data_IF_434411493940
#
_entry.id   IF_434411493940
#
_cell.length_a   1.000
_cell.length_b   1.000
_cell.length_c   1.000
_cell.angle_alpha   90.00
_cell.angle_beta   90.00
_cell.angle_gamma   90.00
#
_symmetry.space_group_name_H-M   'P 1'
#
loop_
_entity.id
_entity.type
_entity.pdbx_description
1 polymer ?
#
# COMPACT_ATOMS: atom_id res chain seq x y z
N UNK A 1 12.12 -1.19 -20.79
CA UNK A 1 12.14 -0.99 -22.31
C UNK A 1 13.28 -0.28 -22.71
N UNK A 2 13.89 -1.16 -23.33
CA UNK A 2 15.29 -0.50 -23.73
C UNK A 2 15.05 0.62 -25.15
N UNK A 3 15.30 1.78 -25.39
CA UNK A 3 15.00 2.46 -26.45
C UNK A 3 16.32 2.10 -27.76
N UNK A 4 15.82 1.82 -28.64
CA UNK A 4 16.90 2.13 -29.90
C UNK A 4 17.90 3.22 -30.11
N UNK A 5 18.85 3.32 -29.84
CA UNK A 5 19.05 4.76 -30.52
C UNK A 5 18.60 5.54 -32.28
N UNK A 6 18.83 6.30 -32.61
CA UNK A 6 18.08 6.98 -33.71
C UNK A 6 16.26 6.58 -34.03
N UNK A 7 15.92 6.03 -32.80
CA UNK A 7 14.26 6.16 -32.75
C UNK A 7 13.76 7.44 -31.93
N UNK A 8 12.40 7.64 -32.10
CA UNK A 8 11.57 8.25 -31.54
C UNK A 8 10.95 7.89 -30.30
N UNK A 9 10.87 8.69 -29.20
CA UNK A 9 10.06 8.68 -27.99
C UNK A 9 8.91 9.30 -28.45
N UNK A 10 8.11 7.46 -28.61
CA UNK A 10 6.60 7.62 -29.94
C UNK A 10 5.37 8.40 -28.73
N UNK A 11 5.70 8.39 -27.02
CA UNK A 11 4.62 9.13 -26.37
C UNK A 11 4.80 10.85 -26.54
N UNK A 12 5.68 11.36 -26.97
CA UNK A 12 6.19 12.80 -27.76
C UNK A 12 6.03 13.02 -28.73
N UNK A 13 5.81 12.36 -29.86
CA UNK A 13 5.45 12.59 -31.49
C UNK A 13 4.33 13.22 -31.50
N UNK A 14 3.46 13.86 -32.12
CA UNK A 14 2.76 14.64 -32.29
C UNK A 14 1.77 13.62 -33.68
N UNK A 15 0.75 13.53 -33.51
CA UNK A 15 0.01 12.89 -34.29
C UNK A 15 -1.28 13.22 -34.96
N UNK A 16 -1.83 13.38 -36.13
CA UNK A 16 -3.56 13.82 -36.61
C UNK A 16 -4.19 12.45 -36.28
N UNK A 17 -5.28 12.68 -36.20
CA UNK A 17 -6.73 11.36 -36.26
C UNK A 17 -6.54 10.23 -36.96
N UNK A 18 -5.60 10.39 -37.95
CA UNK A 18 -5.09 9.22 -38.96
C UNK A 18 -4.20 8.59 -38.09
N UNK A 19 -3.36 8.51 -37.21
CA UNK A 19 -2.69 8.62 -36.85
C UNK A 19 -0.91 8.55 -37.11
N UNK A 20 -0.88 9.79 -38.18
CA UNK A 20 0.32 10.09 -38.93
C UNK A 20 1.04 11.18 -38.26
N UNK A 21 2.30 10.94 -38.06
CA UNK A 21 3.17 11.96 -37.93
C UNK A 21 3.14 13.46 -38.27
N UNK A 22 2.60 14.04 -37.51
CA UNK A 22 2.55 15.62 -37.91
C UNK A 22 4.08 16.17 -37.70
N UNK A 23 4.27 16.12 -36.47
CA UNK A 23 5.63 16.92 -35.61
C UNK A 23 6.19 15.63 -34.87
N UNK A 24 7.56 16.36 -35.08
CA UNK A 24 8.61 15.03 -34.17
C UNK A 24 9.20 16.59 -33.33
N UNK A 25 9.25 16.72 -32.05
CA UNK A 25 10.02 17.90 -31.22
C UNK A 25 11.55 16.94 -31.25
N UNK A 26 12.27 17.60 -31.63
CA UNK A 26 13.86 17.42 -30.95
C UNK A 26 14.12 16.73 -29.70
N UNK A 27 13.28 16.77 -28.56
CA UNK A 27 13.01 16.25 -27.71
C UNK A 27 12.55 15.00 -27.40
N UNK A 28 11.88 14.58 -28.49
CA UNK A 28 11.27 13.08 -29.06
C UNK A 28 12.71 12.23 -29.22
N UNK A 29 13.82 12.80 -29.87
CA UNK A 29 14.89 12.23 -30.28
C UNK A 29 15.58 11.65 -29.70
N UNK A 30 16.00 10.11 -29.71
CA UNK A 30 16.83 9.31 -28.93
C UNK A 30 17.92 9.29 -28.90
N UNK A 31 18.72 10.63 -27.98
CA UNK A 31 20.02 10.98 -28.76
C UNK A 31 21.18 9.66 -27.96
N UNK A 32 22.51 9.12 -28.20
CA UNK A 32 23.61 8.51 -27.53
C UNK A 32 24.14 9.85 -26.58
N UNK A 33 24.13 9.55 -25.02
CA UNK A 33 24.75 10.38 -24.45
C UNK A 33 26.03 9.83 -24.65
N UNK A 34 26.51 8.23 -24.27
CA UNK A 34 28.04 8.06 -24.53
C UNK A 34 27.76 6.92 -25.47
N UNK A 35 28.82 6.86 -26.25
CA UNK A 35 29.07 5.82 -27.04
C UNK A 35 29.70 4.72 -26.78
N UNK A 36 29.83 3.19 -26.49
CA UNK A 36 30.46 2.04 -26.55
C UNK A 36 31.97 2.19 -26.54
N UNK A 37 33.14 1.98 -25.69
CA UNK A 37 34.14 2.90 -26.13
C UNK A 37 34.75 1.22 -26.35
N UNK A 38 33.71 0.27 -26.55
CA UNK A 38 34.34 -1.42 -27.26
C UNK A 38 35.04 -2.10 -26.27
N UNK A 39 34.70 -1.77 -24.75
CA UNK A 39 35.24 -2.38 -24.19
C UNK A 39 33.94 -3.02 -22.93
N UNK A 40 34.15 -4.54 -22.43
CA UNK A 40 32.83 -4.82 -22.12
C UNK A 40 33.53 -5.11 -20.59
N UNK A 41 32.96 -4.46 -19.33
CA UNK A 41 32.90 -4.76 -18.41
C UNK A 41 33.07 -5.93 -18.12
N UNK A 42 34.07 -6.42 -16.94
CA UNK A 42 33.83 -8.04 -16.93
C UNK A 42 32.31 -8.18 -15.85
N UNK A 43 31.87 -9.44 -15.93
CA UNK A 43 30.94 -9.77 -15.49
C UNK A 43 31.19 -10.02 -14.24
N UNK A 44 32.05 -10.46 -13.61
CA UNK A 44 32.14 -10.50 -12.01
C UNK A 44 31.92 -9.28 -11.17
N UNK A 45 32.21 -8.15 -11.48
CA UNK A 45 31.93 -6.62 -10.94
C UNK A 45 30.64 -6.56 -10.70
N UNK A 46 29.80 -6.61 -11.83
CA UNK A 46 28.17 -7.10 -12.26
C UNK A 46 27.65 -7.69 -11.36
N UNK A 47 28.23 -9.40 -11.30
CA UNK A 47 27.61 -10.19 -10.33
C UNK A 47 27.57 -9.75 -8.71
N UNK A 48 29.03 -9.67 -8.79
CA UNK A 48 29.39 -9.03 -7.19
C UNK A 48 28.35 -8.46 -6.86
N UNK A 49 27.87 -7.00 -7.25
CA UNK A 49 26.88 -6.20 -7.10
C UNK A 49 25.73 -6.37 -6.86
N UNK A 50 25.17 -7.39 -7.63
CA UNK A 50 23.89 -7.74 -7.96
C UNK A 50 23.67 -8.56 -7.15
N UNK A 51 24.76 -9.24 -6.26
CA UNK A 51 24.61 -10.57 -5.63
C UNK A 51 24.43 -9.72 -3.99
N UNK A 52 25.17 -8.57 -4.01
CA UNK A 52 25.36 -7.87 -2.43
C UNK A 52 23.81 -7.41 -2.22
N UNK A 53 23.50 -6.68 -3.46
CA UNK A 53 21.97 -6.35 -3.74
C UNK A 53 20.59 -7.41 -2.99
N UNK A 54 20.71 -8.16 -3.58
CA UNK A 54 20.09 -9.80 -3.53
C UNK A 54 20.16 -10.12 -1.88
N UNK A 55 20.86 -10.06 -1.29
CA UNK A 55 21.64 -10.27 0.33
C UNK A 55 20.86 -9.19 1.04
N UNK A 56 21.34 -7.87 0.53
CA UNK A 56 20.69 -6.80 1.31
C UNK A 56 18.99 -6.94 1.34
N UNK A 57 18.42 -7.33 0.48
CA UNK A 57 17.02 -7.26 0.13
C UNK A 57 16.58 -8.36 1.00
N UNK A 58 16.96 -9.68 0.80
CA UNK A 58 16.66 -10.98 1.44
C UNK A 58 16.75 -10.71 3.36
N UNK A 59 18.05 -9.78 3.79
CA UNK A 59 18.20 -9.22 4.90
C UNK A 59 17.47 -8.23 5.42
N UNK A 60 17.12 -7.51 5.00
CA UNK A 60 15.79 -6.51 5.28
C UNK A 60 14.56 -7.28 5.49
N UNK A 61 14.03 -7.87 3.91
CA UNK A 61 12.92 -9.29 4.52
C UNK A 61 13.24 -9.67 5.61
N UNK A 62 14.13 -10.43 6.35
CA UNK A 62 13.90 -11.40 7.53
C UNK A 62 14.21 -10.70 8.31
N UNK A 63 14.73 -9.28 8.45
CA UNK A 63 14.33 -8.12 9.65
C UNK A 63 13.19 -7.73 9.86
N UNK A 64 12.05 -7.44 8.97
CA UNK A 64 11.05 -6.98 8.28
C UNK A 64 9.96 -8.52 9.24
N UNK A 65 10.02 -9.70 8.75
CA UNK A 65 9.66 -10.81 9.28
C UNK A 65 9.65 -11.13 10.78
N UNK A 66 10.85 -10.75 10.83
CA UNK A 66 11.70 -11.07 13.02
C UNK A 66 10.78 -10.06 13.56
N UNK A 67 10.99 -8.51 13.00
CA UNK A 67 10.18 -7.85 13.93
C UNK A 67 8.66 -8.22 13.74
N UNK A 68 7.95 -8.13 12.72
CA UNK A 68 6.32 -8.78 12.38
C UNK A 68 5.90 -10.26 13.49
N UNK A 69 6.97 -11.07 13.73
CA UNK A 69 6.99 -12.11 14.49
C UNK A 69 7.25 -12.07 16.01
N UNK A 70 7.99 -10.80 16.50
CA UNK A 70 8.19 -10.35 17.50
C UNK A 70 7.28 -9.54 18.13
N UNK A 71 6.76 -9.32 17.14
CA UNK A 71 4.90 -7.84 17.43
C UNK A 71 4.14 -9.13 17.64
N UNK A 72 3.75 -9.91 16.63
CA UNK A 72 3.05 -11.01 16.77
C UNK A 72 2.62 -11.68 17.96
N UNK A 73 4.00 -12.04 18.59
CA UNK A 73 3.80 -12.97 19.58
C UNK A 73 3.76 -12.00 21.56
N UNK A 74 3.77 -11.12 21.34
CA UNK A 74 3.81 -9.95 22.46
C UNK A 74 1.97 -9.50 22.00
N UNK A 75 1.72 -9.85 21.48
CA UNK A 75 0.00 -9.30 20.70
C UNK A 75 -0.71 -10.64 20.86
N UNK A 76 -0.19 -11.39 20.72
CA UNK A 76 -1.61 -12.70 20.83
C UNK A 76 -2.64 -12.56 21.69
N UNK A 77 -3.76 -12.13 21.63
CA UNK A 77 -5.10 -11.89 22.11
C UNK A 77 -5.14 -10.16 22.67
N UNK A 78 -4.27 -8.98 21.99
CA UNK A 78 -4.30 -7.93 22.14
C UNK A 78 -5.21 -6.70 21.62
N UNK A 79 -6.31 -6.68 21.96
CA UNK A 79 -7.27 -5.36 20.94
C UNK A 79 -6.69 -4.18 20.56
N UNK A 80 -6.35 -3.55 20.32
CA UNK A 80 -5.82 -2.62 20.14
C UNK A 80 -7.18 -1.52 20.36
N UNK A 81 -7.54 -0.73 20.72
CA UNK A 81 -8.57 -0.35 21.75
C UNK A 81 -9.17 1.25 20.08
N UNK A 82 -8.25 1.62 19.73
CA UNK A 82 -9.15 2.91 19.24
C UNK A 82 -8.98 1.78 17.64
N UNK A 83 -8.68 0.77 17.43
CA UNK A 83 -9.58 -0.08 16.28
C UNK A 83 -10.39 -0.24 16.37
N UNK A 84 -10.75 -0.95 18.04
CA UNK A 84 -11.98 -1.57 17.77
C UNK A 84 -12.96 -0.87 18.15
N UNK A 85 -12.62 0.24 18.48
CA UNK A 85 -13.78 1.66 18.41
C UNK A 85 -14.25 1.79 16.97
N UNK A 86 -12.73 2.27 16.13
CA UNK A 86 -13.01 2.44 14.53
C UNK A 86 -13.93 1.62 13.50
N UNK A 87 -13.81 0.05 14.16
CA UNK A 87 -14.71 -0.79 13.63
C UNK A 87 -16.13 -1.15 14.34
N UNK A 88 -16.36 -0.44 15.88
CA UNK A 88 -17.83 0.48 16.16
C UNK A 88 -18.83 1.12 15.66
N UNK A 89 -17.63 2.54 14.87
CA UNK A 89 -18.07 3.55 14.63
C UNK A 89 -18.45 3.55 13.04
N UNK A 90 -19.40 4.27 12.17
CA UNK A 90 -19.58 4.27 11.01
C UNK A 90 -18.86 5.79 10.55
N UNK A 91 -18.15 5.55 9.68
CA UNK A 91 -17.45 6.31 9.06
C UNK A 91 -18.20 6.84 7.59
N UNK A 92 -18.37 7.99 7.10
CA UNK A 92 -18.41 8.49 5.63
C UNK A 92 -17.19 8.41 4.79
N UNK A 93 -16.23 8.89 5.30
CA UNK A 93 -15.27 9.16 4.20
C UNK A 93 -14.18 8.65 4.74
N UNK A 94 -12.78 8.56 3.92
CA UNK A 94 -12.07 7.84 4.59
C UNK A 94 -11.33 6.56 4.89
N UNK A 95 -12.75 5.58 4.15
CA UNK A 95 -12.82 4.03 4.42
C UNK A 95 -12.03 3.76 3.66
N UNK A 96 -11.32 3.45 2.40
CA UNK A 96 -10.64 3.22 1.89
C UNK A 96 -9.17 3.15 2.67
N UNK A 97 -8.38 4.20 2.90
CA UNK A 97 -7.50 4.26 3.77
C UNK A 97 -7.66 3.28 4.97
N UNK A 98 -8.78 3.57 5.37
CA UNK A 98 -9.02 2.89 7.08
C UNK A 98 -9.02 1.11 6.55
N UNK A 99 -9.79 0.53 5.78
CA UNK A 99 -9.76 -0.95 5.13
C UNK A 99 -7.92 -1.55 5.04
N UNK A 100 -7.54 -0.30 4.32
CA UNK A 100 -6.26 -0.85 3.42
C UNK A 100 -4.95 0.04 4.67
N UNK A 101 -4.75 0.44 5.42
CA UNK A 101 -3.80 0.59 6.37
C UNK A 101 -4.07 0.29 7.86
N UNK A 102 -5.19 0.04 8.73
CA UNK A 102 -5.74 -0.42 9.70
C UNK A 102 -6.63 -1.44 9.93
N UNK A 103 -7.64 -1.60 9.31
CA UNK A 103 -8.51 -2.60 9.63
C UNK A 103 -7.60 -4.12 9.27
N UNK A 104 -7.83 -4.49 7.72
CA UNK A 104 -6.87 -5.14 7.56
C UNK A 104 -6.13 -6.05 7.86
N UNK A 105 -5.08 -5.45 8.22
CA UNK A 105 -3.51 -6.00 8.45
C UNK A 105 -4.17 -6.07 10.23
N UNK A 106 -4.78 -5.25 11.06
CA UNK A 106 -5.09 -5.71 12.17
C UNK A 106 -5.83 -6.84 12.46
N UNK A 107 -6.88 -7.18 11.80
CA UNK A 107 -8.05 -8.24 11.96
C UNK A 107 -6.78 -9.95 11.02
N UNK A 108 -5.84 -9.59 10.35
CA UNK A 108 -5.18 -10.94 9.89
C UNK A 108 -3.95 -10.66 11.14
N UNK A 109 -2.93 -9.69 10.88
CA UNK A 109 -1.65 -9.78 11.50
C UNK A 109 -1.94 -9.67 12.89
N UNK A 110 -2.67 -9.07 13.31
CA UNK A 110 -2.88 -8.70 15.29
C UNK A 110 -4.03 -9.59 15.86
N UNK A 111 -4.84 -9.90 15.17
CA UNK A 111 -6.11 -10.79 15.77
C UNK A 111 -5.92 -12.18 14.91
N UNK A 112 -4.90 -12.56 14.37
CA UNK A 112 -5.09 -13.79 13.44
C UNK A 112 -6.05 -14.32 13.23
N UNK A 113 -7.18 -13.47 12.46
CA UNK A 113 -8.60 -13.87 12.27
C UNK A 113 -8.57 -14.62 10.76
N UNK A 114 -9.32 -15.88 10.85
CA UNK A 114 -9.25 -16.13 9.55
C UNK A 114 -9.89 -15.27 8.25
N UNK A 115 -9.90 -16.01 7.28
CA UNK A 115 -9.92 -14.78 6.31
C UNK A 115 -11.93 -15.03 6.38
N UNK A 116 -12.77 -15.60 7.13
CA UNK A 116 -13.71 -15.66 6.51
C UNK A 116 -14.52 -15.04 7.61
N UNK A 117 -13.69 -15.04 8.74
CA UNK A 117 -13.94 -14.00 9.88
C UNK A 117 -13.95 -12.59 9.61
N UNK A 118 -12.27 -12.07 8.92
CA UNK A 118 -12.26 -11.04 8.88
C UNK A 118 -13.54 -10.69 7.53
N UNK A 119 -13.78 -10.77 6.87
CA UNK A 119 -14.92 -10.49 6.04
C UNK A 119 -16.19 -10.49 6.16
N UNK A 120 -16.39 -11.19 7.51
CA UNK A 120 -17.68 -10.94 7.94
C UNK A 120 -17.88 -9.71 8.57
N UNK A 121 -16.68 -9.32 9.57
CA UNK A 121 -16.11 -8.11 10.43
C UNK A 121 -16.58 -7.15 9.19
N UNK A 122 -15.57 -7.01 7.93
CA UNK A 122 -15.73 -5.85 7.25
C UNK A 122 -16.60 -5.29 6.43
N UNK A 123 -17.87 -6.17 6.07
CA UNK A 123 -18.69 -6.43 5.62
C UNK A 123 -19.62 -5.33 6.87
N UNK A 124 -19.72 -6.42 7.49
CA UNK A 124 -20.71 -5.37 8.84
C UNK A 124 -20.53 -3.93 8.91
N UNK A 125 -19.20 -3.96 9.14
CA UNK A 125 -18.74 -2.51 9.52
C UNK A 125 -18.71 -1.95 8.40
N UNK A 126 -18.54 -2.14 6.97
CA UNK A 126 -18.48 -1.33 5.48
C UNK A 126 -20.66 -1.08 5.49
N UNK A 127 -21.76 -2.08 5.55
CA UNK A 127 -22.21 -1.84 5.59
C UNK A 127 -23.50 -0.78 6.63
N UNK A 128 -22.43 -0.30 7.71
CA UNK A 128 -22.78 0.22 8.91
C UNK A 128 -22.33 1.89 8.28
N UNK A 129 -20.77 1.81 7.54
CA UNK A 129 -20.89 3.06 6.93
C UNK A 129 -21.66 3.44 5.74
N UNK A 130 -22.16 2.52 4.63
CA UNK A 130 -22.75 2.69 3.22
C UNK A 130 -24.56 3.04 3.96
N UNK A 131 -24.77 3.18 5.07
CA UNK A 131 -25.61 4.11 5.48
C UNK A 131 -25.16 5.63 5.71
N UNK A 132 -24.51 5.34 5.95
CA UNK A 132 -24.02 7.26 6.06
C UNK A 132 -23.71 7.59 4.83
N UNK A 133 -23.27 6.74 3.87
CA UNK A 133 -22.76 7.38 2.48
C UNK A 133 -22.21 5.96 1.62
N UNK A 134 -23.15 6.25 0.74
CA UNK A 134 -22.77 4.71 -0.31
C UNK A 134 -21.65 5.04 -1.13
N UNK A 135 -21.03 4.08 -0.89
CA UNK A 135 -20.10 4.05 -1.85
C UNK A 135 -20.69 2.67 -2.87
N UNK A 136 -20.28 3.10 -4.43
CA UNK A 136 -20.16 2.32 -5.70
C UNK A 136 -18.57 1.31 -5.30
N UNK A 137 -19.07 0.23 -5.61
CA UNK A 137 -18.04 -1.21 -5.77
C UNK A 137 -16.84 -0.95 -4.77
N UNK A 138 -17.57 -1.22 -3.27
CA UNK A 138 -16.77 -1.45 -1.97
C UNK A 138 -16.41 -2.95 -2.18
N UNK A 139 -16.98 -3.83 -2.37
CA UNK A 139 -16.76 -5.24 -2.26
C UNK A 139 -15.59 -5.71 -3.23
N UNK A 140 -15.47 -5.03 -4.41
CA UNK A 140 -14.47 -5.03 -5.34
C UNK A 140 -12.65 -4.89 -4.85
N UNK A 141 -13.22 -3.99 -3.45
CA UNK A 141 -11.76 -3.41 -3.07
C UNK A 141 -11.35 -4.82 -1.89
N UNK A 142 -12.52 -5.11 -1.51
CA UNK A 142 -12.13 -6.20 0.16
C UNK A 142 -11.24 -7.32 -0.44
N UNK A 143 -11.12 -8.25 -1.16
CA UNK A 143 -10.22 -8.98 -1.65
C UNK A 143 -9.28 -8.55 -1.67
N UNK A 144 -8.40 -7.59 -2.89
CA UNK A 144 -7.41 -6.96 -2.81
C UNK A 144 -6.77 -6.27 -1.68
N UNK A 145 -7.35 -5.82 -0.38
CA UNK A 145 -6.87 -5.23 0.66
C UNK A 145 -6.28 -6.58 1.80
N UNK A 146 -7.39 -7.63 1.55
CA UNK A 146 -6.82 -8.42 2.59
C UNK A 146 -5.59 -9.45 1.97
N UNK A 147 -5.61 -9.65 0.69
CA UNK A 147 -4.38 -9.99 -0.02
C UNK A 147 -2.69 -9.48 0.09
N UNK A 148 -3.16 -7.18 0.26
CA UNK A 148 -1.69 -6.81 0.77
C UNK A 148 -1.67 -7.58 2.28
N UNK A 149 -2.85 -7.21 2.99
CA UNK A 149 -2.15 -6.89 4.19
C UNK A 149 -1.79 -8.65 4.73
N UNK A 150 -2.22 -9.77 3.94
CA UNK A 150 -1.51 -11.23 4.51
C UNK A 150 0.14 -11.19 4.00
N UNK A 151 0.34 -9.93 3.38
CA UNK A 151 2.26 -10.08 3.32
C UNK A 151 3.13 -9.95 4.43
N UNK A 152 1.84 -9.72 5.83
CA UNK A 152 2.38 -9.41 7.21
C UNK A 152 2.27 -8.17 7.52
N UNK A 153 2.27 -7.15 6.73
CA UNK A 153 2.72 -5.88 7.30
C UNK A 153 1.64 -5.31 8.81
N UNK A 154 1.72 -4.48 9.60
CA UNK A 154 1.53 -4.19 10.65
C UNK A 154 0.02 -2.89 10.76
N UNK A 155 -1.05 -2.45 11.53
CA UNK A 155 -1.19 -1.42 11.20
C UNK A 155 -0.85 -0.34 11.74
N UNK A 156 -0.80 1.19 10.93
CA UNK A 156 -0.68 2.09 11.39
C UNK A 156 -0.51 2.11 12.82
N UNK A 157 0.16 2.89 13.49
CA UNK A 157 0.27 3.57 15.14
C UNK A 157 -0.90 5.10 14.64
N UNK A 158 -1.53 4.70 16.40
CA UNK A 158 -2.03 6.21 16.12
C UNK A 158 -1.15 7.30 16.15
N UNK A 159 0.09 7.49 16.68
CA UNK A 159 0.38 8.50 16.56
C UNK A 159 0.96 8.91 14.99
N UNK A 160 1.20 7.94 14.57
CA UNK A 160 1.38 8.24 12.97
C UNK A 160 0.27 8.30 12.11
N UNK A 161 -0.97 7.53 12.43
CA UNK A 161 -2.11 8.52 11.74
C UNK A 161 -2.63 9.71 12.19
N UNK A 162 -2.45 10.07 13.34
CA UNK A 162 -2.60 12.18 13.40
C UNK A 162 -1.65 12.72 12.25
N UNK A 163 -0.63 12.01 11.92
CA UNK A 163 0.07 12.95 11.25
C UNK A 163 -0.42 12.97 9.73
N UNK A 164 -0.44 11.23 8.63
CA UNK A 164 -1.16 11.06 7.81
C UNK A 164 -2.51 11.11 7.71
N UNK A 165 -2.93 11.63 8.56
CA UNK A 165 -5.00 11.79 8.08
C UNK A 165 -5.45 12.44 9.57
N UNK A 166 -5.44 13.47 9.41
CA UNK A 166 -6.07 14.34 11.38
C UNK A 166 -7.19 13.81 11.25
N UNK A 167 -8.39 14.10 10.12
CA UNK A 167 -9.59 13.83 10.19
C UNK A 167 -10.57 12.58 10.80
N UNK A 168 -9.61 11.71 10.60
CA UNK A 168 -10.31 10.35 10.90
C UNK A 168 -9.66 10.22 12.28
N UNK A 169 -8.07 10.18 12.62
CA UNK A 169 -7.57 10.24 13.97
C UNK A 169 -8.19 11.65 14.65
N UNK A 170 -9.08 12.35 14.42
CA UNK A 170 -10.24 13.38 15.38
C UNK A 170 -11.01 12.83 15.37
N UNK A 171 -11.97 12.00 14.80
CA UNK A 171 -13.07 11.33 14.31
C UNK A 171 -12.89 10.64 15.73
N UNK A 172 -11.97 9.75 15.65
CA UNK A 172 -11.76 8.43 16.47
C UNK A 172 -11.73 8.66 17.93
N UNK A 173 -10.53 10.05 17.91
CA UNK A 173 -10.60 10.54 19.32
C UNK A 173 -11.96 11.38 20.16
N UNK A 174 -12.22 11.47 19.34
CA UNK A 174 -13.63 12.26 19.90
C UNK A 174 -14.78 11.12 20.28
N UNK A 175 -14.65 10.18 19.54
CA UNK A 175 -15.41 8.45 19.93
C UNK A 175 -14.70 7.68 21.20
N UNK A 176 -13.90 7.96 21.19
CA UNK A 176 -13.04 7.50 22.46
C UNK A 176 -13.48 8.27 23.87
N UNK A 177 -13.39 8.87 23.29
CA UNK A 177 -13.53 10.37 24.51
C UNK A 177 -15.38 10.34 24.99
N UNK A 178 -16.01 10.11 24.36
CA UNK A 178 -17.36 10.07 24.72
C UNK A 178 -17.68 8.53 24.86
N UNK A 179 -16.87 7.47 24.77
CA UNK A 179 -17.44 6.20 25.18
C UNK A 179 -16.91 5.46 26.88
N UNK A 180 -15.89 6.96 27.13
CA UNK A 180 -15.92 6.45 28.77
C UNK A 180 -16.80 7.04 29.62
N UNK A 181 -17.72 8.08 29.09
CA UNK A 181 -18.74 8.67 29.45
C UNK A 181 -19.92 7.74 29.61
N UNK A 182 -19.89 6.64 29.32
CA UNK A 182 -21.19 5.75 29.42
C UNK A 182 -20.59 4.32 30.69
N UNK A 183 -19.69 4.50 31.56
CA UNK A 183 -19.58 3.48 32.37
C UNK A 183 -19.21 4.34 33.68
#
# INVERSE_FOLDING_TARGET
MLRVPASFNSKLVHRNEQGEIINIPESAEVKIIQNWNGVRPGIKPLLSDFYICLVDSKLKEIHRNRKSEKYSVRHENHKIQWIETLLQIPIADHRKYALWRIVAPYLINVRKLSNEDVLSIISVWLDKCNKLKPLVRVNDRIKPNLNAAAKGYLPISFSHLKTENKELSDLISCQMENGISIL
#
